data_IF_264614943280
#
_entry.id   IF_264614943280
#
_cell.length_a   1.000
_cell.length_b   1.000
_cell.length_c   1.000
_cell.angle_alpha   90.00
_cell.angle_beta   90.00
_cell.angle_gamma   90.00
#
_symmetry.space_group_name_H-M   'P 1'
#
loop_
_entity.id
_entity.type
_entity.pdbx_description
1 polymer ?
#
# COMPACT_ATOMS: atom_id res chain seq x y z
N UNK A 1 -4.71 -17.24 -6.40
CA UNK A 1 -6.30 -17.17 -6.32
C UNK A 1 -6.20 -17.44 -7.98
N UNK A 2 -6.60 -18.43 -8.32
CA UNK A 2 -7.14 -18.71 -9.60
C UNK A 2 -8.49 -18.68 -9.74
N UNK A 3 -8.65 -17.51 -11.18
CA UNK A 3 -10.07 -17.50 -12.23
C UNK A 3 -9.99 -18.71 -13.01
N UNK A 4 -11.13 -19.89 -12.85
CA UNK A 4 -10.85 -20.24 -14.37
C UNK A 4 -11.73 -19.82 -15.50
N UNK A 5 -11.24 -19.42 -16.56
CA UNK A 5 -11.86 -18.68 -17.59
C UNK A 5 -11.59 -20.16 -18.77
N UNK A 6 -13.24 -21.19 -18.88
CA UNK A 6 -12.73 -21.69 -20.08
C UNK A 6 -12.81 -21.64 -22.17
N UNK A 7 -11.78 -21.56 -22.40
CA UNK A 7 -11.52 -21.26 -23.96
C UNK A 7 -11.00 -22.63 -23.98
N UNK A 8 -11.46 -23.78 -24.50
CA UNK A 8 -11.07 -24.73 -25.62
C UNK A 8 -10.34 -24.08 -26.45
N UNK A 9 -9.46 -24.34 -27.26
CA UNK A 9 -8.22 -24.57 -28.57
C UNK A 9 -6.95 -24.86 -28.02
N UNK A 10 -6.44 -25.67 -28.80
CA UNK A 10 -5.08 -26.13 -28.60
C UNK A 10 -3.73 -24.91 -28.47
N UNK A 11 -3.39 -25.21 -27.51
CA UNK A 11 -1.71 -25.41 -27.46
C UNK A 11 -1.35 -25.47 -25.78
N UNK A 12 -0.80 -26.34 -25.68
CA UNK A 12 0.05 -26.47 -23.89
C UNK A 12 1.33 -25.78 -23.98
N UNK A 13 0.78 -24.29 -23.88
CA UNK A 13 1.32 -22.78 -23.34
C UNK A 13 1.70 -23.66 -21.98
N UNK A 14 2.36 -23.61 -21.51
CA UNK A 14 3.19 -23.79 -19.70
C UNK A 14 1.90 -22.22 -19.16
N UNK A 15 1.68 -22.67 -18.18
CA UNK A 15 0.96 -21.48 -17.48
C UNK A 15 2.05 -20.53 -17.09
N UNK A 16 1.52 -18.63 -17.33
CA UNK A 16 2.80 -18.15 -17.46
C UNK A 16 2.44 -17.92 -15.87
N UNK A 17 3.58 -18.14 -15.40
CA UNK A 17 4.07 -18.30 -13.62
C UNK A 17 4.09 -16.61 -13.16
N UNK A 18 3.52 -16.20 -12.14
CA UNK A 18 4.40 -14.37 -11.98
C UNK A 18 5.47 -14.96 -10.87
N UNK A 19 6.30 -14.39 -10.95
CA UNK A 19 7.81 -14.35 -10.17
C UNK A 19 6.73 -14.23 -8.65
N UNK A 20 7.45 -15.04 -7.74
CA UNK A 20 6.84 -15.17 -6.22
C UNK A 20 7.99 -14.98 -5.61
N UNK A 21 8.23 -14.92 -4.56
CA UNK A 21 9.12 -14.38 -3.39
C UNK A 21 8.54 -14.31 -1.95
N UNK A 22 9.35 -14.88 -1.23
CA UNK A 22 9.35 -15.22 0.19
C UNK A 22 10.26 -14.39 1.05
N UNK A 23 9.81 -12.43 1.95
CA UNK A 23 10.73 -12.32 2.35
C UNK A 23 10.67 -12.53 3.48
N UNK A 24 11.75 -13.87 4.25
CA UNK A 24 12.19 -13.62 5.05
C UNK A 24 12.91 -12.40 6.00
N UNK A 25 12.69 -11.27 6.90
CA UNK A 25 13.56 -10.50 7.08
C UNK A 25 13.26 -10.89 8.95
N UNK A 26 13.57 -12.06 9.24
CA UNK A 26 14.28 -12.38 10.39
C UNK A 26 15.04 -12.92 11.16
N UNK A 27 15.77 -14.07 9.75
CA UNK A 27 17.24 -14.32 10.04
C UNK A 27 17.93 -13.47 9.63
N UNK A 28 19.52 -13.42 9.93
CA UNK A 28 20.95 -12.54 9.79
C UNK A 28 20.71 -12.73 7.83
N UNK A 29 19.80 -13.32 6.83
CA UNK A 29 20.03 -13.62 5.91
C UNK A 29 20.26 -12.51 4.74
N UNK A 30 19.12 -11.37 4.92
CA UNK A 30 18.98 -10.48 4.05
C UNK A 30 19.54 -9.08 4.28
N UNK A 31 20.76 -9.10 4.51
CA UNK A 31 21.43 -7.89 5.49
C UNK A 31 21.28 -6.96 3.83
N UNK A 32 21.42 -5.35 3.84
CA UNK A 32 21.20 -4.63 2.79
C UNK A 32 22.81 -4.86 2.79
N UNK A 33 23.07 -4.56 0.99
CA UNK A 33 24.57 -4.96 1.01
C UNK A 33 24.86 -6.37 0.38
N UNK A 34 24.21 -7.18 1.44
CA UNK A 34 24.73 -9.15 1.61
C UNK A 34 24.57 -9.10 0.16
N UNK A 35 24.96 -10.58 0.26
CA UNK A 35 24.95 -11.01 -1.29
C UNK A 35 23.42 -11.33 -1.63
N UNK A 36 22.73 -12.27 -0.89
CA UNK A 36 21.46 -12.30 -0.77
C UNK A 36 20.44 -11.63 -0.72
N UNK A 37 21.01 -9.78 -0.32
CA UNK A 37 19.97 -8.97 -1.06
C UNK A 37 20.26 -8.50 -2.43
N UNK A 38 21.40 -8.45 -3.02
CA UNK A 38 21.79 -8.62 -4.16
C UNK A 38 21.14 -9.55 -4.70
N UNK A 39 21.19 -10.69 -4.92
CA UNK A 39 20.52 -11.84 -5.59
C UNK A 39 18.88 -11.60 -5.22
N UNK A 40 18.14 -11.22 -4.58
CA UNK A 40 16.88 -10.72 -4.66
C UNK A 40 16.62 -9.77 -5.02
N UNK A 41 17.38 -8.57 -5.32
CA UNK A 41 17.52 -7.31 -6.21
C UNK A 41 17.39 -7.66 -7.31
N UNK A 42 18.56 -8.22 -8.19
CA UNK A 42 18.29 -8.80 -9.22
C UNK A 42 16.94 -9.56 -9.57
N UNK A 43 16.69 -10.40 -9.06
CA UNK A 43 15.22 -11.04 -9.05
C UNK A 43 14.18 -10.29 -9.61
N UNK A 44 14.13 -9.42 -8.59
CA UNK A 44 13.04 -8.43 -8.55
C UNK A 44 13.00 -7.47 -9.99
N UNK A 45 14.60 -7.14 -9.94
CA UNK A 45 14.13 -6.66 -11.24
C UNK A 45 14.42 -7.22 -12.62
N UNK A 46 14.44 -8.37 -12.86
CA UNK A 46 14.08 -9.23 -13.44
C UNK A 46 12.54 -9.35 -13.83
N UNK A 47 11.89 -9.57 -12.91
CA UNK A 47 10.29 -9.54 -13.19
C UNK A 47 10.16 -8.36 -13.10
N UNK A 48 10.04 -7.11 -12.87
CA UNK A 48 9.79 -5.75 -13.18
C UNK A 48 9.97 -5.98 -14.81
N UNK A 49 11.15 -6.00 -15.26
CA UNK A 49 11.77 -6.00 -16.56
C UNK A 49 10.56 -7.07 -17.42
N UNK A 50 10.37 -8.28 -17.06
CA UNK A 50 10.02 -9.32 -18.08
C UNK A 50 8.71 -9.54 -17.90
N UNK A 51 8.40 -9.61 -16.85
CA UNK A 51 6.43 -9.41 -16.40
C UNK A 51 5.87 -8.72 -15.83
N UNK A 52 6.39 -7.44 -15.36
CA UNK A 52 5.69 -6.29 -15.35
C UNK A 52 5.16 -5.97 -13.97
N UNK A 53 5.17 -7.23 -13.03
CA UNK A 53 5.00 -7.71 -11.53
C UNK A 53 5.58 -8.64 -10.83
N UNK A 54 5.05 -8.89 -9.75
CA UNK A 54 5.61 -9.54 -9.03
C UNK A 54 4.69 -10.01 -7.90
N UNK A 55 4.71 -10.85 -7.19
CA UNK A 55 3.63 -11.45 -5.84
C UNK A 55 5.15 -11.31 -4.63
N UNK A 56 4.61 -12.00 -3.47
CA UNK A 56 5.92 -11.66 -2.00
C UNK A 56 4.98 -12.33 -1.34
N UNK A 57 5.44 -13.06 0.03
CA UNK A 57 4.82 -13.52 1.16
C UNK A 57 5.67 -12.61 2.21
N UNK A 58 5.55 -12.31 3.32
CA UNK A 58 6.29 -11.82 4.33
C UNK A 58 5.86 -12.24 5.83
N UNK A 59 6.25 -12.77 6.86
CA UNK A 59 5.29 -13.09 8.28
C UNK A 59 5.30 -11.12 8.60
N UNK A 60 6.25 -10.56 8.13
CA UNK A 60 6.00 -9.71 8.66
C UNK A 60 4.96 -8.72 8.58
N UNK A 61 3.68 -9.31 8.25
CA UNK A 61 2.52 -8.43 7.98
C UNK A 61 1.53 -9.10 8.30
N UNK A 62 0.92 -9.01 9.40
CA UNK A 62 0.16 -9.54 10.22
C UNK A 62 -0.85 -10.24 9.30
N UNK A 63 -0.93 -11.53 10.00
CA UNK A 63 -2.78 -12.28 9.07
C UNK A 63 -4.06 -11.90 9.45
N UNK A 64 -4.05 -11.63 10.38
CA UNK A 64 -5.04 -11.20 11.11
C UNK A 64 -5.66 -9.38 10.00
N UNK A 65 -4.27 -8.96 9.84
CA UNK A 65 -4.61 -7.72 9.63
C UNK A 65 -5.49 -7.80 7.46
N UNK A 66 -4.78 -8.56 6.88
CA UNK A 66 -5.30 -8.89 5.86
C UNK A 66 -6.82 -9.01 5.67
N UNK A 67 -7.07 -10.07 6.84
CA UNK A 67 -8.55 -10.94 6.79
C UNK A 67 -9.15 -9.76 7.38
N UNK A 68 -8.85 -8.69 8.13
CA UNK A 68 -9.93 -7.14 8.43
C UNK A 68 -10.16 -6.43 7.51
N UNK A 69 -8.76 -6.80 6.55
CA UNK A 69 -9.06 -5.64 5.83
C UNK A 69 -10.22 -6.29 4.69
N UNK A 70 -10.11 -7.56 4.18
CA UNK A 70 -11.12 -8.01 3.24
C UNK A 70 -12.22 -8.53 4.23
N UNK A 71 -12.79 -8.40 5.10
CA UNK A 71 -14.02 -7.99 5.72
C UNK A 71 -14.68 -6.96 5.83
N UNK A 72 -14.04 -5.86 6.04
CA UNK A 72 -14.01 -4.55 6.12
C UNK A 72 -14.82 -3.90 4.51
N UNK A 73 -13.83 -4.48 3.96
CA UNK A 73 -14.71 -4.60 1.82
C UNK A 73 -15.65 -5.33 1.93
N UNK A 74 -16.07 -6.10 2.15
CA UNK A 74 -17.04 -6.70 2.36
C UNK A 74 -18.11 -6.34 2.65
N UNK A 75 -18.15 -5.73 4.40
CA UNK A 75 -19.12 -5.18 4.45
C UNK A 75 -19.07 -3.83 3.86
N UNK A 76 -18.38 -2.89 3.61
CA UNK A 76 -18.73 -1.64 2.30
C UNK A 76 -19.87 -2.03 1.15
N UNK A 77 -19.38 -3.06 0.47
CA UNK A 77 -20.05 -3.33 -1.10
C UNK A 77 -21.10 -4.07 -0.64
N UNK A 78 -21.72 -4.28 0.74
CA UNK A 78 -22.88 -5.19 1.34
C UNK A 78 -24.24 -4.41 1.57
N UNK A 79 -23.75 -2.72 2.11
CA UNK A 79 -24.16 -1.93 2.02
C UNK A 79 -25.31 -1.49 0.75
N UNK A 80 -26.55 -1.30 1.58
CA UNK A 80 -27.21 -0.76 0.26
C UNK A 80 -26.66 0.19 -0.81
N UNK A 81 -27.19 0.18 -2.04
CA UNK A 81 -27.04 0.82 -3.50
C UNK A 81 -26.73 2.62 -3.12
N UNK A 82 -28.16 2.98 -2.46
CA UNK A 82 -28.57 4.09 -2.24
C UNK A 82 -27.18 5.13 -1.11
N UNK A 83 -26.88 4.15 0.09
CA UNK A 83 -25.77 4.41 0.73
C UNK A 83 -24.42 4.54 0.03
N UNK A 84 -24.10 3.74 -0.76
CA UNK A 84 -23.10 3.79 -1.50
C UNK A 84 -22.99 5.02 -2.86
N UNK A 85 -24.19 5.02 -3.29
CA UNK A 85 -24.08 6.35 -4.12
C UNK A 85 -24.08 7.58 -3.53
N UNK A 86 -24.22 7.97 -2.23
CA UNK A 86 -24.20 9.05 -1.31
C UNK A 86 -22.78 9.58 -1.17
N UNK A 87 -21.65 8.48 -1.64
CA UNK A 87 -20.29 8.86 -1.68
C UNK A 87 -19.88 8.95 -2.95
N UNK A 88 -19.83 10.98 -2.92
CA UNK A 88 -19.57 11.38 -4.50
C UNK A 88 -18.65 12.17 -4.47
N UNK A 89 -17.51 11.82 -4.87
CA UNK A 89 -16.53 13.36 -5.79
C UNK A 89 -16.54 13.59 -6.98
N UNK A 90 -16.13 15.21 -7.22
CA UNK A 90 -16.14 15.77 -8.27
C UNK A 90 -15.54 15.19 -9.20
N UNK A 91 -14.58 14.40 -8.72
CA UNK A 91 -12.94 13.99 -9.38
C UNK A 91 -13.58 12.66 -10.13
N UNK A 92 -12.70 12.85 -11.49
CA UNK A 92 -12.96 11.38 -12.21
C UNK A 92 -12.54 10.23 -11.14
N UNK A 93 -13.52 8.90 -11.60
CA UNK A 93 -13.31 7.88 -10.59
C UNK A 93 -13.16 7.88 -9.28
N UNK A 94 -13.67 8.78 -8.66
CA UNK A 94 -13.40 9.04 -7.63
C UNK A 94 -14.73 8.58 -6.53
N UNK A 95 -15.80 8.54 -6.72
CA UNK A 95 -16.83 7.99 -6.42
C UNK A 95 -17.34 6.65 -6.85
N UNK A 96 -18.12 6.31 -5.37
CA UNK A 96 -18.98 4.85 -6.27
C UNK A 96 -19.43 4.74 -7.87
N UNK A 97 -19.05 3.74 -8.42
CA UNK A 97 -19.63 3.37 -9.54
C UNK A 97 -19.70 1.84 -9.61
N UNK A 98 -20.63 1.84 -9.80
CA UNK A 98 -21.76 0.64 -9.39
C UNK A 98 -22.77 0.18 -10.68
N UNK A 99 -22.79 -1.37 -11.31
CA UNK A 99 -23.90 -1.59 -12.45
C UNK A 99 -24.55 -0.69 -13.27
N UNK A 100 -23.37 0.14 -14.04
CA UNK A 100 -23.78 0.30 -15.51
C UNK A 100 -24.11 -0.37 -16.57
N UNK A 101 -24.84 -0.06 -17.13
CA UNK A 101 -25.26 -1.15 -17.96
C UNK A 101 -23.66 -1.28 -19.24
N UNK A 102 -22.67 -0.31 -19.06
CA UNK A 102 -21.34 -0.03 -20.02
C UNK A 102 -20.97 -1.58 -19.49
N UNK A 103 -20.52 -1.24 -17.86
CA UNK A 103 -20.10 -2.20 -17.09
C UNK A 103 -20.40 -2.77 -16.13
N UNK A 104 -21.34 -4.15 -16.44
CA UNK A 104 -22.63 -4.37 -15.12
C UNK A 104 -21.91 -5.17 -13.91
N UNK A 105 -20.93 -6.00 -14.55
CA UNK A 105 -20.25 -6.87 -13.39
C UNK A 105 -19.16 -6.35 -12.55
N UNK A 106 -18.55 -4.80 -13.18
CA UNK A 106 -17.90 -4.23 -12.01
C UNK A 106 -18.57 -2.92 -10.74
N UNK A 107 -18.13 -3.50 -9.74
CA UNK A 107 -18.30 -2.10 -8.62
C UNK A 107 -17.02 -1.75 -7.90
N UNK A 108 -16.63 -0.45 -7.81
CA UNK A 108 -16.15 0.17 -7.14
C UNK A 108 -15.94 1.07 -6.63
N UNK A 109 -15.13 1.54 -5.42
CA UNK A 109 -15.31 3.10 -4.81
C UNK A 109 -13.66 3.53 -5.02
N UNK A 110 -13.66 4.57 -5.23
CA UNK A 110 -12.19 5.81 -5.39
C UNK A 110 -12.48 6.37 -3.77
N UNK A 111 -11.26 6.06 -2.92
CA UNK A 111 -11.47 6.72 -1.81
C UNK A 111 -10.09 7.40 -1.67
N UNK A 112 -10.22 8.60 -1.77
CA UNK A 112 -9.18 9.54 -1.48
C UNK A 112 -8.43 10.00 0.04
N UNK A 113 -7.23 10.41 0.13
CA UNK A 113 -6.72 10.48 1.29
C UNK A 113 -7.01 9.47 2.71
N UNK A 114 -7.39 8.37 2.02
CA UNK A 114 -7.79 7.16 3.20
C UNK A 114 -6.56 7.28 4.38
N UNK A 115 -5.46 7.68 4.49
CA UNK A 115 -4.88 7.82 5.31
C UNK A 115 -5.32 8.96 6.17
N UNK A 116 -5.50 10.16 5.79
CA UNK A 116 -6.16 11.18 6.78
C UNK A 116 -7.28 10.45 7.37
N UNK A 117 -6.84 10.68 8.86
CA UNK A 117 -7.97 9.97 9.51
C UNK A 117 -9.12 10.92 9.70
N UNK A 118 -8.91 11.93 9.16
CA UNK A 118 -10.75 12.97 9.15
C UNK A 118 -11.17 12.44 8.50
N UNK A 119 -10.56 12.57 6.91
CA UNK A 119 -11.57 12.09 5.51
C UNK A 119 -11.80 10.40 5.81
N UNK A 120 -10.81 9.84 6.52
CA UNK A 120 -11.87 8.40 6.71
C UNK A 120 -12.65 7.96 7.77
N UNK A 121 -12.49 9.41 8.78
CA UNK A 121 -13.73 9.03 9.97
C UNK A 121 -14.69 9.39 9.04
N UNK A 122 -14.94 10.68 8.36
CA UNK A 122 -16.12 11.28 7.45
C UNK A 122 -16.65 10.00 6.54
N UNK A 123 -15.83 9.51 5.80
CA UNK A 123 -16.18 8.27 4.84
C UNK A 123 -16.88 7.34 5.52
N UNK A 124 -16.42 7.01 6.73
CA UNK A 124 -17.03 5.76 7.41
C UNK A 124 -18.41 6.26 8.22
N UNK A 125 -18.62 7.72 8.46
CA UNK A 125 -19.87 8.16 8.65
C UNK A 125 -20.85 8.03 7.66
N UNK A 126 -20.36 8.49 6.87
CA UNK A 126 -21.06 8.71 5.39
C UNK A 126 -21.49 7.03 5.49
N UNK A 127 -20.99 6.42 5.66
CA UNK A 127 -21.27 4.52 4.69
C UNK A 127 -21.95 3.89 6.14
N UNK A 128 -21.64 4.00 7.47
CA UNK A 128 -22.16 3.63 8.54
C UNK A 128 -22.53 5.06 9.45
N UNK A 129 -23.76 5.54 9.78
CA UNK A 129 -24.06 6.53 10.36
C UNK A 129 -24.20 6.30 11.97
N UNK A 130 -24.62 4.68 12.21
CA UNK A 130 -24.36 4.19 13.46
C UNK A 130 -22.72 3.76 14.05
N UNK A 131 -21.89 4.08 12.83
CA UNK A 131 -20.21 3.75 12.98
C UNK A 131 -19.76 2.38 12.70
N UNK A 132 -18.70 2.57 12.22
CA UNK A 132 -18.09 1.13 12.29
C UNK A 132 -16.54 0.97 12.42
N UNK A 133 -16.20 1.40 13.47
CA UNK A 133 -14.78 1.23 14.51
C UNK A 133 -14.45 0.53 13.52
N UNK A 134 -14.46 -1.00 12.92
CA UNK A 134 -13.53 -2.25 12.52
C UNK A 134 -13.45 -1.58 11.50
N UNK A 135 -13.71 -0.61 10.41
CA UNK A 135 -13.64 -0.29 9.16
C UNK A 135 -12.74 0.36 8.91
N UNK A 136 -12.73 1.81 10.01
CA UNK A 136 -11.32 2.83 10.04
C UNK A 136 -11.01 2.70 11.76
N UNK A 137 -10.35 1.94 11.29
CA UNK A 137 -9.45 1.45 12.59
C UNK A 137 -8.62 3.18 13.16
N UNK A 138 -8.85 3.20 14.12
CA UNK A 138 -8.18 4.77 15.37
C UNK A 138 -6.54 4.82 14.92
N UNK A 139 -6.04 3.60 15.08
CA UNK A 139 -4.22 3.98 15.29
C UNK A 139 -3.88 3.83 13.93
N UNK A 140 -3.43 5.13 13.41
CA UNK A 140 -2.81 5.49 12.92
C UNK A 140 -1.35 5.09 12.27
N UNK A 141 -0.67 4.40 11.21
CA UNK A 141 0.44 3.77 11.33
C UNK A 141 1.65 4.63 11.48
N UNK A 142 2.44 4.07 12.26
CA UNK A 142 3.79 5.23 12.29
C UNK A 142 4.52 4.59 11.23
N UNK A 143 4.88 5.06 10.22
CA UNK A 143 5.92 4.96 9.10
C UNK A 143 7.10 5.35 10.28
N UNK A 144 8.16 3.91 10.77
CA UNK A 144 9.48 3.93 11.41
C UNK A 144 9.86 2.51 10.63
N UNK A 145 11.18 2.73 10.94
CA UNK A 145 12.19 1.27 11.40
C UNK A 145 11.49 0.20 12.04
N UNK A 146 11.62 -0.98 12.03
CA UNK A 146 11.37 -1.44 13.27
C UNK A 146 12.41 -1.50 14.66
N UNK A 147 11.99 -1.30 15.71
CA UNK A 147 13.46 -0.77 16.63
C UNK A 147 14.40 -2.24 16.51
N UNK A 148 14.43 -3.42 16.13
CA UNK A 148 15.48 -4.13 16.14
C UNK A 148 16.16 -4.30 15.16
N UNK A 149 16.19 -3.20 13.91
CA UNK A 149 16.87 -2.78 12.77
C UNK A 149 17.89 -1.50 13.18
N UNK A 150 17.64 -0.91 14.85
CA UNK A 150 17.88 0.84 14.74
C UNK A 150 19.40 0.24 15.57
N UNK A 151 20.44 0.42 15.64
CA UNK A 151 21.46 -0.11 16.48
C UNK A 151 22.65 1.12 16.50
N UNK A 152 23.70 0.47 17.45
CA UNK A 152 24.61 1.44 17.11
C UNK A 152 25.82 2.61 15.93
N UNK A 153 25.34 1.24 14.82
CA UNK A 153 26.50 1.34 14.05
C UNK A 153 25.42 1.23 13.19
N UNK A 154 23.67 1.13 13.20
CA UNK A 154 22.77 1.52 12.19
C UNK A 154 21.92 2.49 12.80
N UNK A 155 22.37 4.11 12.82
CA UNK A 155 21.33 4.80 13.77
C UNK A 155 20.03 5.41 12.38
N UNK A 156 18.87 5.11 13.28
CA UNK A 156 17.89 6.06 12.49
C UNK A 156 17.74 7.17 11.88
N UNK A 157 18.10 7.12 10.33
CA UNK A 157 18.13 8.20 9.38
C UNK A 157 17.17 9.08 8.88
N UNK A 158 16.41 9.35 10.01
CA UNK A 158 14.66 9.71 9.28
C UNK A 158 13.94 10.04 10.87
N UNK A 159 13.43 11.09 11.27
CA UNK A 159 12.44 11.25 11.88
C UNK A 159 11.19 9.71 11.53
N UNK A 160 10.49 9.10 12.66
CA UNK A 160 9.35 8.45 11.87
C UNK A 160 8.83 9.43 11.99
N UNK A 161 7.63 9.53 11.53
CA UNK A 161 5.72 9.78 11.43
C UNK A 161 5.36 8.86 11.17
N UNK A 162 3.54 9.13 11.27
CA UNK A 162 2.58 9.08 10.78
C UNK A 162 2.16 9.23 9.00
N UNK A 163 1.94 8.84 7.98
CA UNK A 163 1.29 9.11 6.91
C UNK A 163 0.74 10.25 6.76
N UNK A 164 -0.23 10.02 7.69
CA UNK A 164 -1.17 11.06 7.84
C UNK A 164 -0.85 12.43 8.40
N UNK A 165 0.06 12.41 9.06
CA UNK A 165 0.61 13.67 9.16
C UNK A 165 1.85 14.13 8.16
N UNK A 166 2.41 13.13 7.48
CA UNK A 166 3.27 13.53 6.34
C UNK A 166 2.09 13.73 5.23
N UNK A 167 1.24 13.32 4.90
CA UNK A 167 0.53 13.94 3.97
C UNK A 167 -0.30 15.38 4.08
N UNK A 168 -0.98 15.46 5.32
CA UNK A 168 -1.11 17.03 5.78
C UNK A 168 -0.51 17.53 5.62
N UNK A 169 1.00 17.41 5.93
CA UNK A 169 2.22 18.47 5.38
C UNK A 169 2.51 19.03 3.45
N UNK A 170 2.01 17.37 3.22
CA UNK A 170 2.89 17.67 1.69
C UNK A 170 1.49 18.14 0.98
N UNK A 171 -0.09 18.16 1.10
CA UNK A 171 -0.88 19.06 -0.02
C UNK A 171 -0.59 20.48 0.67
N UNK A 172 0.12 21.03 1.53
CA UNK A 172 0.33 22.09 1.83
C UNK A 172 1.53 22.74 1.64
N UNK A 173 2.86 22.22 0.88
CA UNK A 173 4.06 22.14 0.92
C UNK A 173 4.42 20.97 -0.52
N UNK A 174 4.20 21.19 -1.77
CA UNK A 174 4.21 20.39 -2.85
C UNK A 174 5.21 20.87 -3.40
N UNK A 175 6.22 19.67 -2.95
CA UNK A 175 7.55 20.09 -3.41
C UNK A 175 8.29 18.52 -3.79
N UNK A 176 9.10 18.23 -4.66
CA UNK A 176 10.10 17.19 -5.51
C UNK A 176 10.45 16.20 -3.78
N UNK A 177 10.94 17.47 -2.65
CA UNK A 177 11.36 17.27 -1.68
C UNK A 177 10.79 17.14 -0.74
N UNK A 178 9.13 17.14 -0.34
CA UNK A 178 8.16 17.37 0.53
C UNK A 178 8.64 16.04 1.72
N UNK A 179 9.18 14.98 1.10
CA UNK A 179 9.32 13.92 2.36
C UNK A 179 10.81 13.75 2.87
N UNK A 180 11.65 14.47 2.15
CA UNK A 180 13.02 14.44 2.78
C UNK A 180 12.98 15.18 4.17
N UNK A 181 12.44 16.66 3.27
CA UNK A 181 12.27 17.79 4.59
C UNK A 181 11.78 17.39 5.72
N UNK A 182 9.77 16.65 5.33
CA UNK A 182 9.33 16.30 6.45
C UNK A 182 10.10 15.06 7.53
N UNK A 183 10.64 14.27 6.77
CA UNK A 183 11.27 12.47 7.62
C UNK A 183 12.47 13.46 7.99
N UNK A 184 13.00 14.57 7.99
CA UNK A 184 14.70 15.25 8.08
C UNK A 184 15.72 14.58 7.66
N UNK A 185 15.51 13.72 6.51
CA UNK A 185 16.84 12.98 5.92
C UNK A 185 17.72 14.44 5.35
N UNK A 186 18.58 14.46 6.36
CA UNK A 186 19.85 14.95 6.17
C UNK A 186 20.26 15.31 4.64
N UNK A 187 20.33 15.95 4.47
CA UNK A 187 21.20 15.79 2.25
C UNK A 187 22.66 15.43 3.24
N UNK A 188 23.51 14.94 2.00
CA UNK A 188 24.40 14.84 2.81
C UNK A 188 25.57 16.01 1.74
N UNK A 189 25.48 16.80 3.25
CA UNK A 189 27.14 17.74 2.57
C UNK A 189 27.64 16.81 1.86
N UNK A 190 27.85 17.74 0.63
CA UNK A 190 28.88 17.43 -0.45
C UNK A 190 30.45 18.32 0.29
N UNK A 191 31.20 17.12 0.67
CA UNK A 191 31.81 17.68 1.12
C UNK A 191 32.88 18.32 0.14
N UNK A 192 33.20 19.66 0.59
CA UNK A 192 33.90 20.04 -0.57
C UNK A 192 35.09 20.12 0.35
N UNK A 193 36.10 19.64 -0.84
CA UNK A 193 37.29 18.87 -0.06
C UNK A 193 38.38 20.51 -0.19
N UNK A 194 39.19 20.64 1.25
CA UNK A 194 40.13 21.70 1.61
C UNK A 194 40.89 21.70 0.41
N UNK A 195 41.34 22.21 -0.69
CA UNK A 195 42.53 22.52 -1.33
C UNK A 195 43.98 22.68 -0.29
#
# INVERSE_FOLDING_TARGET
MVVPTAASGGDQQKPYEIPFFELCVGGNDVVEGGRRWRELCDKVREACETHGCFCFSTERIPSGLRQGMVEGLRQLFELPEDTKKRHVNPKPYRSYLGKNDAVPYLESFGIDHAPNLEQARAFTTLMWPQGNPSFCNKDDSTVAVADQLVDGDHPLMYRPFTYSDYLSYFVHNLSDDALEVYAGLSSPVVGIAPT
#
